data_IF_662108950729
#
_entry.id   IF_662108950729
#
_cell.length_a   1.000
_cell.length_b   1.000
_cell.length_c   1.000
_cell.angle_alpha   90.00
_cell.angle_beta   90.00
_cell.angle_gamma   90.00
#
_symmetry.space_group_name_H-M   'P 1'
#
loop_
_entity.id
_entity.type
_entity.pdbx_description
1 polymer ?
#
# COMPACT_ATOMS: atom_id res chain seq x y z
N UNK A 1 0.15 -24.24 -18.40
CA UNK A 1 -0.06 -23.05 -17.73
C UNK A 1 1.21 -22.77 -16.49
N UNK A 2 1.60 -21.53 -16.25
CA UNK A 2 2.63 -20.94 -15.83
C UNK A 2 2.51 -20.88 -14.41
N UNK A 3 2.20 -20.91 -13.19
CA UNK A 3 2.03 -20.61 -11.91
C UNK A 3 2.73 -18.71 -11.71
N UNK A 4 2.47 -17.72 -11.04
CA UNK A 4 3.28 -16.79 -10.22
C UNK A 4 4.19 -17.44 -9.39
N UNK A 5 5.32 -16.92 -9.36
CA UNK A 5 6.80 -17.09 -8.95
C UNK A 5 6.57 -16.17 -7.43
N UNK A 6 6.73 -16.83 -6.52
CA UNK A 6 6.44 -16.28 -5.26
C UNK A 6 7.80 -15.59 -4.75
N UNK A 7 8.07 -14.48 -4.49
CA UNK A 7 9.46 -13.46 -3.88
C UNK A 7 9.42 -12.79 -2.45
N UNK A 8 10.62 -12.85 -1.76
CA UNK A 8 10.17 -12.44 -0.66
C UNK A 8 11.31 -11.24 -0.44
N UNK A 9 11.14 -9.69 -0.48
CA UNK A 9 11.77 -8.76 -0.43
C UNK A 9 12.32 -8.04 0.65
N UNK A 10 13.62 -8.12 1.41
CA UNK A 10 13.70 -7.11 2.40
C UNK A 10 14.93 -5.99 2.39
N UNK A 11 14.58 -5.05 2.74
CA UNK A 11 15.16 -3.55 2.55
C UNK A 11 14.63 -2.74 3.49
N UNK A 12 15.83 -2.08 3.82
CA UNK A 12 15.97 -0.74 4.10
C UNK A 12 16.17 0.46 3.47
N UNK A 13 16.06 0.16 2.15
CA UNK A 13 15.88 1.59 1.24
C UNK A 13 14.83 1.09 0.64
N UNK A 14 13.77 2.04 0.43
CA UNK A 14 12.25 2.16 -0.06
C UNK A 14 12.80 1.87 -1.84
N UNK A 15 14.02 2.45 -2.22
CA UNK A 15 13.96 2.81 -3.91
C UNK A 15 14.46 1.46 -4.45
N UNK A 16 15.45 0.77 -3.58
CA UNK A 16 16.39 -0.78 -3.96
C UNK A 16 15.19 -1.64 -3.39
N UNK A 17 13.97 -1.45 -2.88
CA UNK A 17 13.12 -2.26 -2.62
C UNK A 17 12.27 -2.53 -3.56
N UNK A 18 11.90 -1.38 -4.32
CA UNK A 18 11.25 -1.01 -5.84
C UNK A 18 12.18 -1.85 -7.28
N UNK A 19 12.95 -1.02 -7.10
CA UNK A 19 14.00 -1.92 -8.22
C UNK A 19 14.03 -3.25 -7.90
N UNK A 20 14.10 -3.43 -7.01
CA UNK A 20 14.47 -5.49 -6.57
C UNK A 20 13.04 -6.13 -6.66
N UNK A 21 11.98 -5.75 -6.49
CA UNK A 21 10.56 -5.92 -7.01
C UNK A 21 10.42 -6.04 -8.74
N UNK A 22 10.70 -5.24 -9.47
CA UNK A 22 10.71 -5.06 -10.68
C UNK A 22 11.25 -6.09 -11.35
N UNK A 23 12.71 -6.03 -10.75
CA UNK A 23 13.60 -6.67 -11.02
C UNK A 23 12.62 -8.74 -10.95
N UNK A 24 12.25 -8.46 -9.68
CA UNK A 24 11.73 -10.02 -9.79
C UNK A 24 9.89 -10.36 -10.53
N UNK A 25 9.63 -9.28 -10.57
CA UNK A 25 8.52 -9.53 -11.67
C UNK A 25 9.23 -9.54 -13.56
N UNK A 26 10.21 -8.86 -13.57
CA UNK A 26 10.90 -9.06 -14.98
C UNK A 26 11.16 -10.65 -15.27
N UNK A 27 11.67 -11.11 -14.20
CA UNK A 27 12.46 -12.46 -13.78
C UNK A 27 11.50 -13.74 -13.69
N UNK A 28 10.32 -13.80 -13.39
CA UNK A 28 8.98 -14.25 -12.92
C UNK A 28 9.12 -15.23 -14.18
N UNK A 29 9.01 -14.57 -15.41
CA UNK A 29 8.26 -14.83 -17.07
C UNK A 29 7.30 -15.59 -16.93
N UNK A 30 6.39 -14.82 -16.52
CA UNK A 30 4.52 -15.08 -16.22
C UNK A 30 3.85 -14.17 -16.48
N UNK A 31 3.39 -14.33 -17.75
CA UNK A 31 2.40 -13.48 -18.27
C UNK A 31 1.28 -14.02 -18.06
N UNK A 32 -0.03 -12.67 -17.66
CA UNK A 32 -1.04 -13.04 -17.41
C UNK A 32 -1.41 -11.85 -18.16
N UNK A 33 -3.04 -12.43 -18.89
CA UNK A 33 -4.30 -11.61 -19.37
C UNK A 33 -5.50 -11.82 -18.08
N UNK A 34 -5.65 -10.83 -17.93
CA UNK A 34 -6.85 -10.46 -16.95
C UNK A 34 -7.74 -9.39 -17.53
N UNK A 35 -8.74 -8.62 -17.13
CA UNK A 35 -10.12 -8.06 -17.22
C UNK A 35 -11.23 -8.62 -18.04
N UNK A 36 -12.09 -7.67 -19.27
CA UNK A 36 -12.75 -8.76 -19.68
C UNK A 36 -12.74 -9.20 -20.61
N UNK A 37 -13.23 -10.23 -21.72
CA UNK A 37 -13.22 -10.52 -23.04
C UNK A 37 -13.09 -9.06 -23.91
N UNK A 38 -13.65 -7.59 -23.98
CA UNK A 38 -13.82 -6.98 -24.28
C UNK A 38 -12.43 -5.62 -24.46
N UNK A 39 -11.80 -5.81 -23.23
CA UNK A 39 -10.54 -5.07 -22.92
C UNK A 39 -9.86 -5.92 -22.52
N UNK A 40 -9.12 -6.75 -23.13
CA UNK A 40 -8.08 -7.83 -22.42
C UNK A 40 -7.01 -6.55 -21.86
N UNK A 41 -6.40 -7.11 -20.98
CA UNK A 41 -4.73 -6.23 -20.32
C UNK A 41 -4.14 -7.22 -20.23
N UNK A 42 -2.54 -6.96 -21.02
CA UNK A 42 -1.59 -8.14 -20.43
C UNK A 42 -0.67 -7.64 -19.33
N UNK A 43 -0.45 -8.25 -18.46
CA UNK A 43 0.89 -7.71 -17.87
C UNK A 43 2.01 -8.89 -17.44
N UNK A 44 2.72 -8.82 -17.09
CA UNK A 44 3.84 -9.67 -16.17
C UNK A 44 4.02 -9.21 -14.56
N UNK A 45 3.73 -10.62 -14.06
CA UNK A 45 2.92 -11.04 -12.94
C UNK A 45 3.92 -11.79 -11.74
N UNK A 46 3.72 -11.14 -10.80
CA UNK A 46 4.53 -12.07 -9.63
C UNK A 46 3.98 -11.97 -8.22
N UNK A 47 3.82 -12.95 -7.30
CA UNK A 47 3.42 -12.97 -5.68
C UNK A 47 4.30 -12.51 -5.06
N UNK A 48 4.35 -11.26 -4.43
CA UNK A 48 5.41 -10.61 -3.84
C UNK A 48 5.44 -10.41 -2.26
N UNK A 49 6.26 -10.85 -1.05
CA UNK A 49 5.93 -9.94 0.14
C UNK A 49 7.12 -9.18 0.41
N UNK A 50 7.30 -8.00 0.67
CA UNK A 50 8.51 -6.71 0.50
C UNK A 50 8.30 -6.42 1.96
N UNK A 51 9.23 -6.44 3.03
CA UNK A 51 9.58 -5.90 4.09
C UNK A 51 10.70 -4.74 3.88
N UNK A 52 10.00 -4.07 4.57
CA UNK A 52 10.50 -2.50 4.61
C UNK A 52 10.79 -2.43 5.85
N UNK A 53 12.39 -1.58 6.77
CA UNK A 53 12.24 -0.97 7.56
C UNK A 53 13.80 -0.03 7.78
N UNK A 54 13.84 0.64 9.12
CA UNK A 54 15.00 1.34 9.16
C UNK A 54 14.84 2.71 8.09
N UNK A 55 15.79 3.06 7.47
CA UNK A 55 15.80 4.38 6.39
C UNK A 55 14.49 4.15 5.33
N UNK A 56 14.06 2.90 5.01
CA UNK A 56 12.92 3.09 4.06
C UNK A 56 11.73 3.52 4.37
N UNK A 57 11.78 3.45 6.04
CA UNK A 57 10.05 4.37 6.81
C UNK A 57 10.16 5.27 6.64
N UNK A 58 11.67 6.04 6.63
CA UNK A 58 11.58 7.74 7.12
C UNK A 58 11.88 8.08 5.03
N UNK A 59 12.13 7.27 4.15
CA UNK A 59 12.20 8.09 2.84
C UNK A 59 10.39 7.83 2.33
N UNK A 60 9.64 6.91 3.06
CA UNK A 60 8.00 6.82 2.57
C UNK A 60 7.39 8.30 3.49
N UNK A 61 7.89 8.02 4.84
CA UNK A 61 7.52 9.42 5.39
C UNK A 61 7.57 10.44 4.52
N UNK A 62 8.62 10.66 4.64
CA UNK A 62 9.48 12.06 3.64
C UNK A 62 8.97 11.65 2.39
N UNK A 63 7.83 11.19 1.61
CA UNK A 63 7.44 10.91 0.24
C UNK A 63 8.61 11.10 -0.96
N UNK A 64 9.75 10.24 -0.24
CA UNK A 64 10.79 10.19 -1.17
C UNK A 64 10.28 9.09 -2.59
N UNK A 65 10.42 9.57 -3.53
CA UNK A 65 10.22 8.86 -4.46
C UNK A 65 11.69 8.50 -5.30
N UNK A 66 11.78 7.40 -6.01
CA UNK A 66 12.39 7.33 -6.81
C UNK A 66 13.19 8.33 -8.27
N UNK A 67 14.33 8.71 -8.41
CA UNK A 67 14.33 9.85 -9.34
C UNK A 67 13.79 9.11 -10.82
N UNK A 68 14.25 8.25 -11.17
CA UNK A 68 13.79 7.57 -12.36
C UNK A 68 11.69 7.57 -12.14
N UNK A 69 11.23 7.46 -11.25
CA UNK A 69 9.97 7.74 -11.33
C UNK A 69 9.14 8.85 -11.70
N UNK A 70 8.29 8.38 -12.68
CA UNK A 70 7.51 10.32 -12.80
C UNK A 70 6.52 9.92 -12.19
N UNK A 71 5.84 10.85 -11.81
CA UNK A 71 5.14 11.24 -10.71
C UNK A 71 4.34 12.47 -10.50
N UNK A 72 3.07 13.10 -11.18
CA UNK A 72 2.64 14.23 -11.40
C UNK A 72 2.94 14.64 -9.66
N UNK A 73 1.96 14.72 -9.13
CA UNK A 73 2.45 15.25 -7.13
C UNK A 73 1.86 14.04 -6.28
N UNK A 74 2.98 13.96 -5.46
CA UNK A 74 2.42 13.36 -4.29
C UNK A 74 1.98 13.55 -3.71
N UNK A 75 1.52 15.37 -2.94
CA UNK A 75 0.90 15.73 -2.46
C UNK A 75 -0.19 15.70 -2.75
N UNK A 76 -0.79 16.05 -4.00
CA UNK A 76 -2.09 15.69 -4.32
C UNK A 76 -2.40 14.51 -4.51
N UNK A 77 -1.70 13.17 -4.61
CA UNK A 77 -2.26 11.73 -4.38
C UNK A 77 -2.31 11.60 -2.92
N UNK A 78 -1.72 12.13 -1.65
CA UNK A 78 -1.88 11.83 -0.97
C UNK A 78 -2.86 12.44 -0.32
N UNK A 79 -3.82 13.98 -0.44
CA UNK A 79 -5.51 14.27 -0.42
C UNK A 79 -6.58 13.03 -0.65
N UNK A 80 -6.37 12.09 -1.45
CA UNK A 80 -7.26 11.10 -1.75
C UNK A 80 -7.32 10.09 -0.70
N UNK A 81 -6.30 9.83 0.49
CA UNK A 81 -6.35 8.97 1.39
C UNK A 81 -6.38 10.37 2.94
N UNK A 82 -6.71 11.37 2.47
CA UNK A 82 -7.23 12.18 3.69
C UNK A 82 -8.58 12.72 3.76
N UNK A 83 -9.04 12.53 5.36
CA UNK A 83 -10.69 12.48 5.83
C UNK A 83 -10.91 13.68 5.44
N UNK A 84 -9.77 14.66 5.69
CA UNK A 84 -10.53 16.63 5.24
C UNK A 84 -10.69 16.63 3.73
N UNK A 85 -9.94 15.56 3.11
CA UNK A 85 -10.61 15.30 1.66
C UNK A 85 -12.13 15.24 1.29
N UNK A 86 -12.37 13.89 1.78
CA UNK A 86 -13.66 13.76 2.08
C UNK A 86 -14.76 14.10 1.99
N UNK A 87 -14.76 14.60 3.34
CA UNK A 87 -15.85 16.06 3.46
C UNK A 87 -15.83 16.77 1.82
N UNK A 88 -15.01 17.36 1.43
CA UNK A 88 -15.77 18.08 0.34
C UNK A 88 -15.94 16.59 -1.21
N UNK A 89 -15.50 16.03 -1.17
CA UNK A 89 -15.23 14.61 -2.24
C UNK A 89 -16.89 14.57 -2.27
N UNK A 90 -17.74 14.59 -1.19
CA UNK A 90 -19.29 14.02 -1.28
C UNK A 90 -19.63 14.53 -1.62
N UNK A 91 -19.23 15.90 -1.91
CA UNK A 91 -20.00 17.49 -2.38
C UNK A 91 -20.10 17.53 -4.15
N UNK A 92 -19.48 16.36 -4.43
CA UNK A 92 -18.99 16.55 -5.83
C UNK A 92 -19.61 15.36 -6.92
N UNK A 93 -20.32 16.27 -8.00
CA UNK A 93 -21.23 15.20 -8.89
C UNK A 93 -20.50 13.87 -9.35
N UNK A 94 -22.06 12.67 -9.20
CA UNK A 94 -21.22 10.95 -9.53
C UNK A 94 -20.09 10.90 -10.41
N UNK A 95 -20.81 11.25 -11.47
CA UNK A 95 -19.75 11.17 -12.97
C UNK A 95 -18.65 12.00 -12.87
N UNK A 96 -17.83 12.54 -11.84
CA UNK A 96 -16.88 13.01 -11.12
C UNK A 96 -16.21 12.39 -9.84
N UNK A 97 -16.59 11.52 -9.40
CA UNK A 97 -16.55 10.56 -8.10
C UNK A 97 -15.90 9.53 -9.36
N UNK A 98 -14.75 8.68 -8.01
CA UNK A 98 -13.97 7.70 -8.20
C UNK A 98 -14.86 6.67 -8.27
N UNK A 99 -14.73 5.31 -8.45
CA UNK A 99 -15.40 3.82 -8.19
C UNK A 99 -15.30 3.71 -6.96
N UNK A 100 -14.36 4.19 -6.07
CA UNK A 100 -14.51 4.11 -4.71
C UNK A 100 -13.32 5.21 -4.46
N UNK A 101 -13.07 5.47 -3.11
CA UNK A 101 -11.15 6.01 -2.42
C UNK A 101 -11.33 5.00 -1.18
N UNK A 102 -10.10 4.87 -1.08
CA UNK A 102 -9.69 3.83 0.28
C UNK A 102 -10.22 4.76 1.14
N UNK A 103 -9.52 5.87 1.59
CA UNK A 103 -10.31 6.39 2.83
C UNK A 103 -11.24 6.11 3.38
N UNK A 104 -12.59 6.73 2.23
CA UNK A 104 -13.85 6.65 2.37
C UNK A 104 -14.18 5.29 2.77
N UNK A 105 -13.70 3.85 1.67
CA UNK A 105 -13.69 2.63 2.33
C UNK A 105 -13.50 2.39 4.07
N UNK A 106 -12.33 2.95 4.34
CA UNK A 106 -12.08 2.83 5.70
C UNK A 106 -12.22 3.34 6.57
N UNK A 107 -12.82 4.99 6.97
CA UNK A 107 -13.38 6.17 7.68
C UNK A 107 -14.95 5.79 7.71
N UNK A 108 -15.45 5.26 6.49
CA UNK A 108 -17.27 5.44 6.51
C UNK A 108 -17.55 3.99 5.57
N UNK A 109 -16.67 3.07 6.34
CA UNK A 109 -16.94 1.10 6.26
C UNK A 109 -18.61 0.91 6.65
N UNK A 110 -19.16 0.14 5.93
CA UNK A 110 -20.49 0.36 5.97
C UNK A 110 -20.97 -1.23 6.21
N UNK A 111 -21.25 -1.29 7.27
CA UNK A 111 -21.78 -2.84 7.72
C UNK A 111 -23.38 -2.44 8.45
N UNK A 112 -24.31 -3.42 7.73
CA UNK A 112 -25.37 -3.48 8.08
C UNK A 112 -26.10 -2.09 8.51
N UNK A 113 -26.59 -1.59 9.82
CA UNK A 113 -27.41 -0.20 9.87
C UNK A 113 -26.12 0.45 10.45
N UNK A 114 -24.78 0.71 10.28
CA UNK A 114 -23.79 1.40 10.86
C UNK A 114 -22.50 1.54 10.28
N UNK A 115 -22.20 2.85 9.83
CA UNK A 115 -21.03 3.38 9.61
C UNK A 115 -19.62 3.07 10.70
N UNK A 116 -18.73 2.51 9.85
CA UNK A 116 -17.37 2.67 11.35
C UNK A 116 -16.47 3.39 10.62
N UNK A 117 -15.58 3.91 11.37
CA UNK A 117 -14.61 4.56 11.68
C UNK A 117 -13.42 3.65 11.99
N UNK A 118 -12.85 3.03 10.87
CA UNK A 118 -11.80 2.01 11.56
C UNK A 118 -10.31 2.86 11.58
N UNK A 119 -10.27 3.81 11.32
CA UNK A 119 -9.04 4.58 11.81
C UNK A 119 -8.86 4.83 13.05
N UNK A 120 -10.11 5.51 13.28
CA UNK A 120 -10.51 6.00 14.50
C UNK A 120 -10.28 4.58 15.66
N UNK A 121 -11.15 3.42 15.13
CA UNK A 121 -10.88 2.06 15.87
C UNK A 121 -9.38 2.01 16.10
N UNK A 122 -8.29 1.75 14.97
CA UNK A 122 -7.06 1.59 15.02
C UNK A 122 -5.87 2.52 16.30
N UNK A 123 -6.71 3.78 16.17
CA UNK A 123 -6.19 4.53 16.81
C UNK A 123 -6.35 3.98 18.32
N UNK A 124 -7.49 3.82 18.85
CA UNK A 124 -8.02 3.53 20.08
C UNK A 124 -7.48 2.28 20.79
N UNK A 125 -7.47 1.32 19.68
CA UNK A 125 -6.47 0.08 19.66
C UNK A 125 -5.02 0.23 19.85
N UNK A 126 -4.46 0.93 19.66
CA UNK A 126 -3.21 1.13 19.45
C UNK A 126 -2.73 1.73 21.25
N UNK A 127 -3.08 2.81 21.61
CA UNK A 127 -3.85 3.61 22.28
C UNK A 127 -3.84 2.26 23.59
N UNK A 128 -4.51 1.93 23.38
CA UNK A 128 -5.02 1.02 24.53
C UNK A 128 -3.92 -0.17 24.40
N UNK A 129 -2.98 -0.66 23.75
CA UNK A 129 -1.93 -1.31 24.03
C UNK A 129 -1.13 -0.89 24.46
N UNK A 130 -0.95 0.10 24.03
CA UNK A 130 0.50 1.26 24.40
C UNK A 130 0.28 1.01 26.17
N UNK A 131 -0.92 1.97 26.66
CA UNK A 131 -1.41 2.22 28.03
C UNK A 131 -1.42 0.66 29.29
N UNK A 132 -1.68 -0.19 28.20
CA UNK A 132 -1.46 -1.60 28.82
C UNK A 132 -0.30 -2.39 29.50
N UNK A 133 0.42 -2.05 28.02
CA UNK A 133 1.65 -2.54 27.91
C UNK A 133 1.47 -4.06 27.17
N UNK A 134 0.54 -4.52 26.34
CA UNK A 134 -0.49 -5.73 26.03
C UNK A 134 -0.18 -5.32 25.04
N UNK A 135 0.35 -6.18 23.90
CA UNK A 135 -0.12 -6.18 22.23
C UNK A 135 -1.27 -6.92 21.81
N UNK A 136 -1.63 -6.43 20.90
CA UNK A 136 -3.10 -7.25 20.27
C UNK A 136 -2.69 -7.65 18.41
N UNK A 137 -3.37 -8.41 18.04
CA UNK A 137 -3.62 -9.24 17.08
C UNK A 137 -4.85 -9.02 16.24
N UNK A 138 -5.84 -8.38 17.05
CA UNK A 138 -7.00 -7.80 16.31
C UNK A 138 -7.22 -6.64 15.91
N UNK A 139 -6.03 -5.44 15.47
CA UNK A 139 -6.10 -4.47 15.38
C UNK A 139 -5.99 -4.18 13.60
N UNK A 140 -7.19 -4.48 13.12
CA UNK A 140 -7.09 -4.36 11.79
C UNK A 140 -8.11 -3.04 10.65
N UNK A 141 -8.20 -2.92 9.91
CA UNK A 141 -8.92 -2.41 8.91
C UNK A 141 -9.17 -3.12 7.36
N UNK A 142 -10.46 -3.26 6.99
CA UNK A 142 -10.59 -3.74 5.60
C UNK A 142 -11.25 -2.76 4.71
N UNK A 143 -10.90 -2.66 3.52
CA UNK A 143 -11.91 -2.07 2.49
C UNK A 143 -12.44 -2.85 1.65
N UNK A 144 -12.37 -3.84 1.47
CA UNK A 144 -13.45 -5.10 1.04
C UNK A 144 -15.17 -4.79 1.34
N UNK A 145 -16.01 -4.46 0.74
CA UNK A 145 -17.38 -4.62 1.00
C UNK A 145 -17.67 -5.68 0.14
N UNK A 146 -18.50 -6.76 0.79
CA UNK A 146 -18.79 -7.73 -0.04
C UNK A 146 -20.36 -7.54 -1.15
N UNK A 147 -21.26 -6.73 -0.29
CA UNK A 147 -22.53 -6.34 -0.79
C UNK A 147 -22.30 -5.23 -2.54
N UNK A 148 -20.96 -4.70 -2.14
CA UNK A 148 -20.65 -3.93 -3.39
C UNK A 148 -19.72 -4.66 -4.43
N UNK A 149 -18.78 -5.14 -4.33
CA UNK A 149 -17.49 -5.55 -4.46
C UNK A 149 -17.96 -6.81 -5.13
N UNK A 150 -18.28 -7.98 -5.10
CA UNK A 150 -18.71 -8.70 -5.50
C UNK A 150 -19.55 -8.41 -7.48
N UNK A 151 -20.06 -7.62 -7.06
CA UNK A 151 -20.68 -6.99 -8.40
C UNK A 151 -20.06 -6.61 -9.39
N UNK A 152 -18.86 -5.74 -8.81
CA UNK A 152 -18.10 -4.42 -9.06
C UNK A 152 -16.88 -4.95 -9.55
N UNK A 153 -16.69 -4.83 -11.16
CA UNK A 153 -15.65 -4.94 -11.75
C UNK A 153 -14.25 -4.07 -11.58
N UNK A 154 -14.47 -3.19 -10.63
CA UNK A 154 -13.35 -1.70 -10.02
C UNK A 154 -13.76 -2.03 -8.31
N UNK A 155 -13.79 -3.21 -8.36
CA UNK A 155 -13.45 -3.53 -6.49
C UNK A 155 -12.17 -2.90 -5.99
N UNK A 156 -11.80 -2.57 -4.40
CA UNK A 156 -10.55 -2.23 -4.23
C UNK A 156 -9.64 -3.48 -4.64
N UNK A 157 -8.23 -2.89 -4.58
CA UNK A 157 -6.98 -3.76 -4.94
C UNK A 157 -6.05 -3.64 -2.85
N UNK A 158 -6.04 -2.59 -2.50
CA UNK A 158 -5.99 -3.12 -0.92
C UNK A 158 -6.89 -3.82 -0.36
N UNK A 159 -6.60 -4.76 0.16
CA UNK A 159 -7.97 -5.66 1.20
C UNK A 159 -7.69 -5.04 2.59
N UNK A 160 -6.25 -5.48 3.42
CA UNK A 160 -6.05 -5.08 4.38
C UNK A 160 -5.16 -4.23 4.98
N UNK A 161 -5.44 -3.63 5.86
CA UNK A 161 -4.36 -2.77 6.70
C UNK A 161 -4.29 -3.34 8.31
N UNK A 162 -3.22 -3.82 8.63
CA UNK A 162 -3.16 -4.42 10.35
C UNK A 162 -2.10 -3.83 11.19
N UNK A 163 -2.05 -3.72 12.46
CA UNK A 163 -1.06 -2.86 12.87
C UNK A 163 -0.71 -3.38 14.61
N UNK A 164 0.24 -3.62 14.93
CA UNK A 164 0.51 -3.62 16.28
C UNK A 164 1.58 -3.07 17.01
N UNK A 165 1.25 -2.18 18.19
CA UNK A 165 2.40 -2.06 18.60
C UNK A 165 3.38 -3.02 19.67
N UNK A 166 4.94 -3.03 19.31
CA UNK A 166 5.77 -4.75 19.71
C UNK A 166 6.52 -4.02 20.59
N UNK A 167 6.85 -2.55 21.21
CA UNK A 167 7.61 -2.05 22.40
C UNK A 167 7.50 -0.37 22.11
N UNK A 168 8.64 -0.10 23.20
CA UNK A 168 8.99 1.05 23.56
C UNK A 168 10.04 1.31 23.14
N UNK A 169 11.03 2.41 22.86
CA UNK A 169 12.71 2.72 23.50
C UNK A 169 12.67 4.07 23.34
N UNK A 170 12.88 4.52 24.29
CA UNK A 170 13.53 6.02 24.52
C UNK A 170 12.11 6.93 24.52
N UNK A 171 11.04 6.95 24.96
CA UNK A 171 9.86 7.18 25.28
C UNK A 171 9.14 7.28 23.47
N UNK A 172 9.88 6.60 22.76
CA UNK A 172 8.96 6.50 21.30
C UNK A 172 8.31 5.23 21.51
N UNK A 173 7.04 4.97 21.08
CA UNK A 173 6.57 3.66 21.08
C UNK A 173 6.88 3.54 19.40
N UNK A 174 6.79 1.71 19.30
CA UNK A 174 6.74 1.19 17.91
C UNK A 174 5.77 0.34 17.52
N UNK A 175 5.50 0.46 16.19
CA UNK A 175 4.56 -0.46 15.51
C UNK A 175 4.60 -1.35 13.94
N UNK A 176 4.44 -2.39 14.26
CA UNK A 176 4.52 -3.06 12.77
C UNK A 176 3.03 -2.67 11.88
N UNK A 177 3.02 -2.79 10.71
CA UNK A 177 2.13 -1.96 10.19
C UNK A 177 2.16 -3.41 8.79
N UNK A 178 1.29 -3.90 8.46
CA UNK A 178 1.07 -5.14 7.52
C UNK A 178 -0.04 -4.71 6.54
N UNK A 179 -0.01 -4.27 5.45
CA UNK A 179 -0.55 -4.41 3.71
C UNK A 179 -0.85 -5.57 2.94
N UNK A 180 -2.25 -5.49 3.03
CA UNK A 180 -2.75 -7.23 2.13
C UNK A 180 -3.08 -6.21 0.59
N UNK A 181 -2.99 -6.82 -0.26
CA UNK A 181 -3.35 -6.46 -1.74
C UNK A 181 -3.40 -7.68 -2.57
N UNK A 182 -4.52 -7.61 -3.14
CA UNK A 182 -5.73 -8.88 -4.18
C UNK A 182 -4.55 -8.44 -5.38
N UNK A 183 -4.42 -7.05 -5.79
CA UNK A 183 -3.32 -6.65 -7.17
C UNK A 183 -3.06 -5.65 -7.32
N UNK A 184 -1.90 -5.63 -7.63
CA UNK A 184 -0.77 -3.87 -7.51
C UNK A 184 -0.16 -3.49 -9.02
N UNK A 185 -0.14 -2.36 -9.47
CA UNK A 185 0.63 -2.12 -10.14
C UNK A 185 1.80 -1.30 -9.65
N UNK A 186 2.94 -2.58 -9.49
CA UNK A 186 3.86 -2.04 -9.19
C UNK A 186 5.26 -0.75 -9.67
N UNK A 187 4.95 -0.25 -11.14
CA UNK A 187 5.30 0.52 -11.85
C UNK A 187 4.85 1.97 -11.43
N UNK A 188 3.43 2.01 -11.47
CA UNK A 188 3.04 3.06 -11.23
C UNK A 188 2.67 3.50 -10.29
N UNK A 189 1.52 2.56 -9.22
CA UNK A 189 1.55 2.51 -7.89
C UNK A 189 2.00 2.71 -6.83
N UNK A 190 2.44 1.50 -7.01
CA UNK A 190 3.49 1.17 -5.84
C UNK A 190 4.29 2.06 -4.76
N UNK A 191 5.03 2.97 -5.33
CA UNK A 191 5.65 3.73 -4.58
C UNK A 191 4.53 4.97 -3.89
N UNK A 192 3.53 5.73 -4.86
CA UNK A 192 2.86 6.61 -4.21
C UNK A 192 1.87 5.98 -3.57
N UNK A 193 1.11 4.48 -3.60
CA UNK A 193 0.52 4.02 -2.68
C UNK A 193 0.76 4.11 -0.90
N UNK A 194 2.36 3.58 -1.49
CA UNK A 194 2.92 2.99 0.15
C UNK A 194 3.30 4.65 0.93
N UNK A 195 3.53 5.63 0.25
CA UNK A 195 3.80 6.64 0.75
C UNK A 195 2.37 7.49 1.14
N UNK A 196 1.46 7.42 0.49
CA UNK A 196 -0.02 8.07 1.17
C UNK A 196 -0.34 6.75 2.22
N UNK A 197 -0.13 5.73 2.33
CA UNK A 197 -0.58 4.86 3.27
C UNK A 197 0.10 5.26 4.25
N UNK A 198 1.12 5.28 4.52
CA UNK A 198 2.24 5.77 5.57
C UNK A 198 1.91 7.31 6.24
N UNK A 199 1.53 7.88 5.43
CA UNK A 199 1.33 9.26 5.37
C UNK A 199 -0.24 9.44 6.51
N UNK A 200 -1.16 8.42 5.90
CA UNK A 200 -2.41 8.79 6.54
C UNK A 200 -2.35 8.03 7.63
N UNK A 201 -1.87 6.93 7.71
CA UNK A 201 -1.23 6.24 9.12
C UNK A 201 -0.61 7.18 10.23
N UNK A 202 0.14 7.59 9.58
CA UNK A 202 1.11 8.61 10.50
C UNK A 202 0.07 10.39 11.44
N UNK A 203 -0.38 10.50 10.53
CA UNK A 203 -1.36 11.66 10.61
C UNK A 203 -2.69 11.04 11.71
N UNK A 204 -3.30 10.11 11.59
CA UNK A 204 -4.47 9.73 11.94
C UNK A 204 -3.99 8.29 13.33
N UNK A 205 -3.14 7.67 13.41
CA UNK A 205 -3.25 6.37 14.24
C UNK A 205 -1.97 6.37 14.96
N UNK A 206 -0.77 6.61 14.33
CA UNK A 206 0.80 6.64 14.94
C UNK A 206 0.85 7.54 15.52
N UNK A 207 0.91 9.29 15.04
CA UNK A 207 1.53 10.42 15.76
C UNK A 207 0.56 10.98 16.64
N UNK A 208 -0.92 10.78 16.99
CA UNK A 208 -1.84 11.12 18.23
C UNK A 208 -0.97 9.85 19.36
N UNK A 209 -0.56 8.94 19.29
CA UNK A 209 0.02 7.70 20.16
C UNK A 209 1.91 7.85 20.45
N UNK A 210 2.05 8.85 20.17
CA UNK A 210 3.74 9.07 19.87
C UNK A 210 4.40 7.79 19.19
N UNK A 211 3.65 7.12 18.29
CA UNK A 211 4.11 5.74 17.68
C UNK A 211 4.69 6.14 16.28
N UNK A 212 6.18 5.38 16.46
CA UNK A 212 6.67 4.79 15.14
C UNK A 212 6.36 3.65 14.30
N UNK A 213 6.56 3.80 12.91
CA UNK A 213 6.41 2.44 12.25
C UNK A 213 7.84 1.58 12.41
N UNK A 214 7.72 0.59 12.95
CA UNK A 214 9.14 -0.22 12.85
C UNK A 214 9.68 -0.72 11.85
N UNK A 215 8.46 -1.37 11.03
CA UNK A 215 8.61 -2.36 9.93
C UNK A 215 7.67 -2.04 9.34
N UNK A 216 7.02 -2.10 7.88
CA UNK A 216 6.01 -2.40 7.08
C UNK A 216 5.99 -3.62 6.52
N UNK A 217 5.15 -4.82 6.72
CA UNK A 217 5.14 -5.83 5.57
C UNK A 217 4.08 -4.93 4.60
N UNK A 218 4.78 -5.23 3.39
CA UNK A 218 3.18 -5.28 2.43
C UNK A 218 3.82 -6.52 1.31
N UNK A 219 2.14 -7.08 1.43
CA UNK A 219 1.91 -8.23 1.01
C UNK A 219 0.99 -7.94 -0.05
N UNK A 220 1.40 -9.18 -1.30
CA UNK A 220 0.56 -8.36 -2.62
C UNK A 220 0.96 -9.98 -3.23
N UNK A 221 -0.55 -10.54 -3.56
CA UNK A 221 -0.77 -11.67 -4.27
C UNK A 221 -0.01 -11.56 -6.24
N UNK A 222 -0.53 -10.34 -6.32
CA UNK A 222 -0.31 -9.91 -8.00
C UNK A 222 0.17 -8.73 -7.90
N UNK A 223 1.67 -9.17 -7.94
CA UNK A 223 2.49 -7.11 -8.41
C UNK A 223 2.78 -7.31 -9.29
N UNK A 224 2.60 -6.79 -10.42
CA UNK A 224 2.52 -7.12 -11.66
C UNK A 224 3.18 -5.51 -12.05
N UNK A 225 3.60 -5.53 -14.03
CA UNK A 225 3.84 -4.64 -14.82
C UNK A 225 2.88 -4.53 -15.76
N UNK A 226 2.31 -3.56 -16.33
CA UNK A 226 1.54 -3.45 -17.43
C UNK A 226 2.70 -3.64 -18.69
N UNK A 227 2.11 -4.27 -19.67
CA UNK A 227 2.65 -4.97 -20.83
C UNK A 227 3.24 -3.42 -21.66
N UNK A 228 2.66 -2.33 -21.12
CA UNK A 228 3.01 -1.23 -22.11
C UNK A 228 4.78 -0.31 -21.31
N UNK A 229 4.27 -0.65 -20.31
CA UNK A 229 5.70 -0.02 -19.28
C UNK A 229 6.81 -0.95 -18.77
N UNK A 230 7.00 -2.24 -19.36
CA UNK A 230 7.77 -3.38 -19.24
C UNK A 230 9.21 -3.31 -19.61
N UNK A 231 9.40 -2.24 -21.07
CA UNK A 231 10.45 -1.29 -21.71
C UNK A 231 11.15 -0.67 -20.54
N UNK A 232 10.45 0.37 -20.71
CA UNK A 232 10.40 1.29 -19.23
C UNK A 232 11.49 0.66 -18.06
N UNK A 233 10.54 -0.42 -17.67
CA UNK A 233 10.86 -0.96 -16.17
C UNK A 233 12.60 -1.73 -16.47
N UNK A 234 12.50 -2.17 -17.43
CA UNK A 234 13.83 -2.93 -17.75
C UNK A 234 14.92 -2.33 -17.63
N UNK A 235 14.73 -1.29 -18.64
CA UNK A 235 16.19 -0.04 -19.04
C UNK A 235 16.20 0.95 -17.59
N UNK A 236 15.44 1.00 -16.73
CA UNK A 236 15.57 1.12 -15.62
C UNK A 236 16.64 0.42 -14.75
N UNK A 237 15.88 -0.66 -14.36
CA UNK A 237 16.33 -2.04 -13.35
C UNK A 237 17.98 -1.54 -14.19
N UNK A 238 17.91 -2.28 -15.64
CA UNK A 238 19.57 -2.17 -16.62
C UNK A 238 20.50 -1.31 -16.11
N UNK A 239 19.57 -0.21 -15.91
CA UNK A 239 20.42 1.61 -15.39
C UNK A 239 21.41 1.29 -13.75
N UNK A 240 20.63 1.20 -13.01
CA UNK A 240 20.07 1.33 -11.36
C UNK A 240 20.78 0.01 -10.39
N UNK A 241 19.84 -1.05 -10.50
CA UNK A 241 20.39 -1.77 -10.50
C UNK A 241 21.86 -2.70 -9.94
N UNK A 242 22.29 -2.55 -11.15
CA UNK A 242 23.94 -2.83 -10.86
C UNK A 242 25.09 -2.08 -10.05
N UNK A 243 24.07 -1.19 -9.84
CA UNK A 243 25.36 0.16 -8.82
C UNK A 243 24.13 -0.10 -7.24
N UNK A 244 23.35 -0.66 -6.94
CA UNK A 244 22.78 -1.12 -5.48
C UNK A 244 23.21 -2.29 -5.25
N UNK A 245 23.62 -3.40 -5.91
CA UNK A 245 23.78 -4.74 -5.42
C UNK A 245 25.64 -4.59 -5.59
N UNK A 246 25.95 -3.65 -5.38
CA UNK A 246 27.66 -3.47 -5.10
C UNK A 246 28.06 -2.80 -3.42
N UNK A 247 26.85 -2.74 -2.99
CA UNK A 247 26.75 -2.20 -1.48
C UNK A 247 25.90 -3.02 -0.53
#
# INVERSE_FOLDING_TARGET
MKLSKMYMVKSGDFNVAWLTAINNVLKSNTDVIFGSVEEPKYIKDSCQVIELTGNAIDQMSNGVLHPDFSFKSIDQYKREFDVDFLAGYNDWPEEKKFTYLYIERIVQYKSENKTVDQLKVLRDQLEDQINNRIASNRSQAITWEPEADVVNNASPCMQRIWSRWIGEENEVNFADLHLDWRSRDLFNAWQPNLIAITWMMNKNVYGPNNCKIYRLLDKNDSLHIYRGDVESAKGIVEKRLPYVMRY
#
